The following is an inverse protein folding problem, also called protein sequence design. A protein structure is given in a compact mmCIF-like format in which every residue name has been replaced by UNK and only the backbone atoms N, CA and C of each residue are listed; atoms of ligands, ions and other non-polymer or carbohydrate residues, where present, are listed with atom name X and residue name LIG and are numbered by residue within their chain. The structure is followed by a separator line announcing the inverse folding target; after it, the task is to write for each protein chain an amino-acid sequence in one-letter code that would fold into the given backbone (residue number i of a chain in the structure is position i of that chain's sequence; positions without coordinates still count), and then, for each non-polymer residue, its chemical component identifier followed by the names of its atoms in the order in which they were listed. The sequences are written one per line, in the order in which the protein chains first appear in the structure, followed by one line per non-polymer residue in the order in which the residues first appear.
data_IF_143876680167
#
_entry.id   IF_143876680167
#
_cell.length_a   1.000
_cell.length_b   1.000
_cell.length_c   1.000
_cell.angle_alpha   90.00
_cell.angle_beta   90.00
_cell.angle_gamma   90.00
#
_symmetry.space_group_name_H-M   'P 1'
#
loop_
_entity.id
_entity.type
_entity.pdbx_description
1 polymer ?
#
# COMPACT_ATOMS: atom_id res chain seq x y z
N UNK A 1 16.15 -6.70 -12.61
CA UNK A 1 14.74 -6.37 -13.35
C UNK A 1 14.23 -5.61 -12.63
N UNK A 2 13.36 -4.15 -12.97
CA UNK A 2 12.38 -3.99 -12.00
C UNK A 2 10.96 -4.77 -12.17
N UNK A 3 10.12 -5.04 -11.11
CA UNK A 3 9.06 -5.86 -11.56
C UNK A 3 8.06 -4.91 -10.62
N UNK A 4 6.51 -4.75 -11.02
CA UNK A 4 5.59 -3.88 -10.79
C UNK A 4 4.39 -4.92 -9.84
N UNK A 5 4.28 -4.32 -8.75
CA UNK A 5 3.34 -5.60 -8.73
C UNK A 5 1.94 -4.62 -7.49
N UNK A 6 0.82 -4.89 -8.00
CA UNK A 6 -0.33 -4.29 -7.56
C UNK A 6 -1.41 -5.30 -6.55
N UNK A 7 -1.75 -4.54 -5.28
CA UNK A 7 -2.19 -5.26 -4.53
C UNK A 7 -3.44 -3.79 -4.27
N UNK A 8 -4.38 -4.48 -3.78
CA UNK A 8 -5.73 -4.28 -3.56
C UNK A 8 -6.89 -4.63 -2.06
N UNK A 9 -7.28 -3.45 -1.53
CA UNK A 9 -8.23 -4.12 -0.14
C UNK A 9 -9.31 -2.56 -0.38
N UNK A 10 -10.48 -2.95 -0.14
CA UNK A 10 -11.55 -2.42 0.45
C UNK A 10 -12.08 -1.76 1.75
N UNK A 11 -11.51 -0.82 2.28
CA UNK A 11 -11.58 -0.79 3.32
C UNK A 11 -12.63 0.26 3.79
N UNK A 12 -13.23 0.39 5.12
CA UNK A 12 -14.20 1.79 6.02
C UNK A 12 -15.38 2.03 4.44
N UNK A 13 -15.61 1.21 3.32
CA UNK A 13 -16.29 1.47 2.52
C UNK A 13 -15.56 2.19 0.65
N UNK A 14 -14.07 2.47 1.05
CA UNK A 14 -13.55 2.90 0.09
C UNK A 14 -12.54 1.74 -0.55
N UNK A 15 -11.78 1.78 -1.63
CA UNK A 15 -10.77 1.12 -2.27
C UNK A 15 -9.44 1.62 -2.24
N UNK A 16 -8.70 0.99 -1.75
CA UNK A 16 -7.31 1.54 -1.55
C UNK A 16 -6.51 0.54 -2.16
N UNK A 17 -5.82 0.62 -3.31
CA UNK A 17 -4.49 0.25 -4.21
C UNK A 17 -3.08 0.69 -3.58
N UNK A 18 -2.52 0.07 -3.70
CA UNK A 18 -1.38 -0.04 -4.07
C UNK A 18 -0.29 -0.24 -4.51
N UNK A 19 0.44 0.12 -5.58
CA UNK A 19 1.56 -0.62 -6.69
C UNK A 19 2.70 -0.23 -5.93
N UNK A 20 3.33 -1.45 -6.00
CA UNK A 20 5.01 -1.57 -5.20
C UNK A 20 5.81 -1.99 -6.52
N UNK A 21 6.83 -1.11 -6.85
CA UNK A 21 7.62 -1.26 -8.00
C UNK A 21 8.92 -2.07 -7.01
N UNK A 22 9.39 -3.09 -7.83
CA UNK A 22 10.63 -3.77 -6.94
C UNK A 22 11.88 -3.74 -7.88
N UNK A 23 13.25 -3.73 -7.60
CA UNK A 23 14.31 -3.80 -8.31
C UNK A 23 15.63 -2.51 -7.33
N UNK A 24 16.50 -2.08 -7.83
CA UNK A 24 17.42 -1.31 -7.23
C UNK A 24 16.69 -0.40 -6.30
N UNK A 25 15.75 0.73 -6.51
CA UNK A 25 14.69 1.26 -5.64
C UNK A 25 13.25 0.63 -5.30
N UNK A 26 12.83 0.45 -4.25
CA UNK A 26 11.39 0.44 -3.89
C UNK A 26 10.63 1.37 -3.97
N UNK A 27 9.74 1.54 -4.95
CA UNK A 27 8.54 2.51 -4.81
C UNK A 27 7.22 2.34 -4.53
N UNK A 28 7.01 3.01 -3.72
CA UNK A 28 5.22 2.77 -3.73
C UNK A 28 4.27 3.99 -4.00
N UNK A 29 3.34 3.60 -4.62
CA UNK A 29 2.33 4.61 -5.26
C UNK A 29 1.04 3.72 -4.20
N UNK A 30 0.23 4.85 -3.73
CA UNK A 30 -0.93 4.51 -2.90
C UNK A 30 -2.12 5.27 -3.32
N UNK A 31 -3.09 4.39 -4.12
CA UNK A 31 -4.21 5.09 -4.34
C UNK A 31 -5.42 4.82 -3.55
N UNK A 32 -6.39 5.75 -3.21
CA UNK A 32 -7.96 5.75 -3.01
C UNK A 32 -8.80 6.32 -4.03
N UNK A 33 -9.38 5.19 -3.61
CA UNK A 33 -10.84 5.57 -4.95
C UNK A 33 -10.40 5.81 -6.21
N UNK A 34 -9.27 5.54 -6.34
CA UNK A 34 -8.50 5.59 -8.05
C UNK A 34 -7.99 6.96 -8.18
N UNK A 35 -7.74 7.84 -6.94
CA UNK A 35 -7.04 8.98 -7.10
C UNK A 35 -5.58 8.58 -6.16
N UNK A 36 -4.68 9.24 -6.68
CA UNK A 36 -2.75 9.21 -5.95
C UNK A 36 -3.49 9.55 -4.58
N UNK A 37 -3.39 9.49 -4.04
CA UNK A 37 -3.38 9.56 -2.18
C UNK A 37 -1.87 9.92 -1.23
N UNK A 38 -1.10 9.03 -1.97
CA UNK A 38 0.69 8.77 -0.99
C UNK A 38 1.54 8.45 -2.03
N UNK A 39 2.93 8.57 -1.83
CA UNK A 39 4.01 8.03 -2.66
C UNK A 39 5.21 7.96 -1.48
N UNK A 40 5.74 6.89 -1.56
CA UNK A 40 7.07 6.97 -0.76
C UNK A 40 8.02 5.53 -1.03
N UNK A 41 9.78 5.67 -1.51
CA UNK A 41 10.59 4.75 -1.81
C UNK A 41 11.34 4.64 -0.76
N UNK A 42 12.13 3.47 -0.60
CA UNK A 42 13.12 3.08 -0.28
C UNK A 42 14.21 2.42 -0.69
N UNK A 43 15.61 2.20 -0.55
CA UNK A 43 16.68 1.46 -0.82
C UNK A 43 16.90 0.13 -0.17
N UNK A 44 17.47 -0.96 -0.71
CA UNK A 44 16.93 -2.41 -0.27
C UNK A 44 15.55 -3.27 0.18
N UNK A 45 15.62 -4.18 0.93
CA UNK A 45 14.62 -4.46 0.92
C UNK A 45 14.14 -4.38 3.08
N UNK A 46 13.74 -3.01 3.00
CA UNK A 46 13.36 -2.27 4.52
C UNK A 46 12.00 -2.22 3.59
N UNK A 47 10.97 -2.12 4.60
CA UNK A 47 9.44 -2.10 4.89
C UNK A 47 9.29 -0.53 4.28
N UNK A 48 8.71 -0.05 3.31
CA UNK A 48 7.73 1.28 3.02
C UNK A 48 6.71 1.39 3.50
N UNK A 49 6.57 2.93 4.08
CA UNK A 49 5.26 3.32 4.88
C UNK A 49 4.61 4.17 3.93
N UNK A 50 3.41 4.32 3.68
CA UNK A 50 2.98 5.50 2.86
C UNK A 50 1.35 5.86 3.86
N UNK A 51 1.69 7.41 4.10
CA UNK A 51 0.42 7.51 4.79
C UNK A 51 -0.90 7.90 3.55
N UNK A 52 -1.92 7.45 4.43
CA UNK A 52 -2.96 8.53 3.68
C UNK A 52 -4.09 8.73 4.57
N UNK A 53 -4.88 9.02 3.79
CA UNK A 53 -6.42 9.40 4.21
C UNK A 53 -7.09 8.97 3.36
N UNK A 54 -8.32 8.46 4.53
CA UNK A 54 -9.77 8.03 3.55
C UNK A 54 -10.32 9.16 3.88
N UNK A 55 -11.22 9.08 2.76
CA UNK A 55 -12.38 10.60 2.30
C UNK A 55 -13.66 10.17 3.59
N UNK A 56 -13.05 9.99 4.69
CA UNK A 56 -14.41 9.59 5.59
C UNK A 56 -14.74 10.75 6.41
N UNK A 57 -16.12 10.65 7.52
CA UNK A 57 -16.14 12.06 8.07
C UNK A 57 -16.11 11.21 9.91
N UNK A 58 -15.10 11.60 10.70
CA UNK A 58 -14.27 12.64 10.27
C UNK A 58 -13.04 11.60 9.11
N UNK A 59 -12.26 12.50 8.17
CA UNK A 59 -10.86 11.05 7.69
C UNK A 59 -10.51 10.54 8.82
N UNK A 60 -9.93 9.71 8.05
CA UNK A 60 -9.42 7.98 8.89
C UNK A 60 -8.29 8.29 8.00
N UNK A 61 -7.31 8.57 9.00
CA UNK A 61 -5.86 8.60 8.99
C UNK A 61 -5.31 6.67 8.64
N UNK A 62 -4.51 6.31 7.69
CA UNK A 62 -4.41 4.71 7.71
C UNK A 62 -2.32 4.68 7.02
N UNK A 63 -2.36 3.79 6.84
CA UNK A 63 -0.83 3.55 6.40
C UNK A 63 -0.35 2.41 6.08
N UNK A 64 0.08 2.42 4.33
CA UNK A 64 0.03 1.08 4.23
C UNK A 64 1.84 0.68 3.79
N UNK A 65 1.91 -0.41 4.55
CA UNK A 65 3.37 -0.91 4.40
C UNK A 65 3.15 -2.20 3.52
N UNK A 66 4.07 -1.65 3.06
CA UNK A 66 4.60 -2.73 1.40
C UNK A 66 6.52 -3.53 2.32
N UNK A 67 6.40 -4.43 2.43
CA UNK A 67 7.69 -5.19 2.52
C UNK A 67 8.04 -6.09 1.84
N UNK A 68 8.97 -5.63 0.70
CA UNK A 68 10.06 -6.39 -0.45
C UNK A 68 10.22 -7.24 0.35
N UNK A 69 10.50 -8.06 -0.60
CA UNK A 69 11.00 -9.94 -0.37
C UNK A 69 11.14 -10.46 -1.55
N UNK A 70 11.99 -11.54 -1.53
CA UNK A 70 11.62 -12.45 -3.10
C UNK A 70 11.00 -12.80 -3.29
N UNK A 71 10.37 -12.77 -4.30
CA UNK A 71 9.41 -12.87 -5.51
C UNK A 71 8.28 -11.68 -5.34
N UNK A 72 6.64 -11.75 -4.81
CA UNK A 72 6.11 -10.64 -4.47
C UNK A 72 5.50 -10.16 -3.33
N UNK A 73 5.86 -8.71 -3.28
CA UNK A 73 5.80 -8.39 -1.96
C UNK A 73 5.05 -8.30 -1.08
N UNK A 74 5.12 -8.05 0.52
CA UNK A 74 3.51 -7.95 1.19
C UNK A 74 3.37 -7.13 1.06
N UNK A 75 1.91 -6.43 0.92
CA UNK A 75 1.29 -5.05 1.25
C UNK A 75 -0.04 -5.58 2.24
N UNK A 76 0.13 -4.51 3.09
CA UNK A 76 -0.83 -4.45 4.30
C UNK A 76 -1.99 -2.85 4.64
N UNK A 77 -2.60 -3.07 4.94
CA UNK A 77 -3.38 -1.42 5.57
C UNK A 77 -3.20 -1.51 7.25
N UNK A 78 -2.90 -0.68 7.59
CA UNK A 78 -2.86 -0.36 8.77
C UNK A 78 -3.87 0.76 9.01
N UNK A 79 -4.66 0.38 9.50
CA UNK A 79 -6.19 0.99 10.12
C UNK A 79 -6.15 1.24 11.35
N UNK A 80 -6.78 2.45 12.13
CA UNK A 80 -6.94 2.78 13.68
C UNK A 80 -8.26 2.05 14.36
N UNK A 81 -9.36 1.28 12.80
CA UNK A 81 -10.23 0.60 13.59
C UNK A 81 -10.13 -0.34 13.32
N UNK A 82 -8.57 -1.12 12.75
CA UNK A 82 -8.35 -2.67 12.68
C UNK A 82 -7.51 -3.07 13.83
N UNK A 83 -8.34 -4.32 14.76
CA UNK A 83 -7.18 -4.46 15.40
C UNK A 83 -5.75 -5.16 15.11
N UNK A 84 -5.81 -5.34 13.88
CA UNK A 84 -4.57 -6.16 13.29
C UNK A 84 -4.33 -5.47 11.83
N UNK A 85 -3.04 -5.39 11.19
CA UNK A 85 -2.78 -5.00 9.47
C UNK A 85 -3.77 -5.94 9.26
N UNK A 86 -4.45 -5.58 7.90
CA UNK A 86 -4.81 -5.94 6.87
C UNK A 86 -4.25 -6.17 5.13
N UNK A 87 -4.47 -7.54 5.45
CA UNK A 87 -3.97 -8.23 3.91
C UNK A 87 -4.14 -7.73 2.96
N UNK A 88 -3.37 -6.51 1.73
CA UNK A 88 -4.19 -6.41 0.61
C UNK A 88 -3.87 -7.63 -0.12
N UNK A 89 -4.56 -7.88 -1.39
CA UNK A 89 -4.53 -8.98 -1.88
C UNK A 89 -3.76 -8.50 -3.17
N UNK A 90 -2.90 -9.54 -3.74
CA UNK A 90 -2.44 -9.26 -5.20
C UNK A 90 -3.51 -9.35 -6.21
N UNK A 91 -3.03 -8.51 -6.92
CA UNK A 91 -3.92 -8.56 -8.30
C UNK A 91 -2.88 -8.86 -9.83
N UNK A 92 -3.18 -9.49 -10.45
CA UNK A 92 -2.79 -9.69 -12.13
C UNK A 92 -2.62 -8.29 -12.60
N UNK A 93 -1.74 -7.46 -12.88
CA UNK A 93 -1.75 -6.17 -13.96
C UNK A 93 -3.32 -6.84 -15.39
#
# INVERSE_FOLDING_TARGET
MRRRHHFHIDHAGHSVSATVETGHRVEVEVLVDGKETGHATTHGDRPVFVHVELPTVPPTPVVVRATPGPGVPRCVLEAPDAAQPLVMSPRPY
#
